data_IF_118785732056
#
_entry.id   IF_118785732056
#
_cell.length_a   1.000
_cell.length_b   1.000
_cell.length_c   1.000
_cell.angle_alpha   90.00
_cell.angle_beta   90.00
_cell.angle_gamma   90.00
#
_symmetry.space_group_name_H-M   'P 1'
#
loop_
_entity.id
_entity.type
_entity.pdbx_description
1 polymer ?
#
# COMPACT_ATOMS: atom_id res chain seq x y z
N UNK A 1 7.34 2.81 7.60
CA UNK A 1 6.16 2.72 9.08
C UNK A 1 5.24 1.32 8.68
N UNK A 2 4.45 1.29 7.52
CA UNK A 2 3.61 0.20 7.25
C UNK A 2 4.50 -1.10 7.18
N UNK A 3 5.26 -1.39 6.66
CA UNK A 3 6.41 -2.40 6.59
C UNK A 3 6.89 -2.86 8.09
N UNK A 4 6.90 -2.23 9.24
CA UNK A 4 6.97 -2.07 10.48
C UNK A 4 6.18 -3.15 11.43
N UNK A 5 4.81 -2.71 11.10
CA UNK A 5 3.86 -3.63 11.33
C UNK A 5 3.80 -4.61 10.80
N UNK A 6 3.87 -5.04 9.69
CA UNK A 6 4.02 -6.11 9.12
C UNK A 6 5.18 -7.17 9.55
N UNK A 7 6.50 -6.45 9.71
CA UNK A 7 7.05 -7.55 10.41
C UNK A 7 6.64 -7.85 11.83
N UNK A 8 6.07 -6.75 12.40
CA UNK A 8 5.74 -7.45 14.04
C UNK A 8 4.33 -8.11 13.91
N UNK A 9 3.86 -8.57 13.43
CA UNK A 9 2.71 -9.24 12.77
C UNK A 9 2.99 -10.40 12.25
N UNK A 10 4.34 -10.57 11.26
CA UNK A 10 5.05 -12.00 11.21
C UNK A 10 5.74 -12.60 12.38
N UNK A 11 6.10 -11.92 13.01
CA UNK A 11 6.28 -11.70 14.71
C UNK A 11 5.59 -12.93 15.75
N UNK A 12 4.14 -12.25 15.26
CA UNK A 12 3.39 -13.02 16.09
C UNK A 12 3.19 -12.22 17.44
N UNK A 13 3.88 -10.87 17.26
CA UNK A 13 3.57 -9.80 18.14
C UNK A 13 1.87 -9.30 18.29
N UNK A 14 1.65 -9.32 17.26
CA UNK A 14 0.06 -8.63 17.24
C UNK A 14 -0.46 -9.82 17.11
N UNK A 15 -1.71 -10.64 17.80
CA UNK A 15 -2.70 -11.58 17.50
C UNK A 15 -3.07 -11.79 15.60
N UNK A 16 -3.26 -12.67 15.18
CA UNK A 16 -3.12 -12.99 13.57
C UNK A 16 -5.11 -12.56 13.65
N UNK A 17 -5.63 -12.48 14.98
CA UNK A 17 -6.96 -12.52 14.76
C UNK A 17 -7.27 -11.11 14.81
N UNK A 18 -6.36 -10.23 14.96
CA UNK A 18 -6.79 -8.52 14.79
C UNK A 18 -6.05 -7.85 13.94
N UNK A 19 -5.73 -8.93 12.92
CA UNK A 19 -5.09 -8.16 11.54
C UNK A 19 -5.90 -8.45 10.43
N UNK A 20 -6.11 -8.19 8.92
CA UNK A 20 -7.15 -8.20 8.15
C UNK A 20 -8.51 -8.13 8.65
N UNK A 21 -8.54 -7.03 9.39
CA UNK A 21 -9.90 -6.69 10.15
C UNK A 21 -10.59 -7.85 10.80
N UNK A 22 -9.68 -8.70 11.60
CA UNK A 22 -9.94 -9.73 12.26
C UNK A 22 -10.98 -11.22 11.37
N UNK A 23 -10.63 -10.92 9.99
CA UNK A 23 -10.74 -11.80 8.91
C UNK A 23 -10.21 -13.16 8.94
N UNK A 24 -8.97 -13.37 9.71
CA UNK A 24 -8.05 -14.87 9.53
C UNK A 24 -8.33 -15.60 9.77
N UNK A 25 -8.64 -16.50 9.52
CA UNK A 25 -9.17 -17.82 10.08
C UNK A 25 -7.46 -18.62 10.31
N UNK A 26 -6.60 -18.41 9.92
CA UNK A 26 -5.32 -19.31 10.56
C UNK A 26 -4.13 -18.57 10.30
N UNK A 27 -2.88 -18.89 11.46
CA UNK A 27 -1.70 -18.11 11.18
C UNK A 27 -0.81 -18.48 9.69
N UNK A 28 -1.24 -19.36 8.92
CA UNK A 28 -0.91 -19.61 7.69
C UNK A 28 -1.48 -18.62 7.05
N UNK A 29 -2.86 -18.48 7.11
CA UNK A 29 -3.26 -16.89 5.76
C UNK A 29 -2.47 -15.70 6.24
N UNK A 30 -2.48 -15.85 7.95
CA UNK A 30 -1.70 -14.66 8.23
C UNK A 30 -0.05 -14.38 7.27
N UNK A 31 0.80 -15.50 7.59
CA UNK A 31 1.90 -15.25 6.57
C UNK A 31 1.48 -15.31 4.83
N UNK A 32 0.74 -15.72 4.45
CA UNK A 32 0.16 -15.20 2.71
C UNK A 32 0.02 -13.55 2.83
N UNK A 33 -0.70 -13.65 3.92
CA UNK A 33 -1.55 -11.80 3.68
C UNK A 33 -0.41 -11.08 3.58
N UNK A 34 0.44 -11.00 5.12
CA UNK A 34 1.37 -10.34 5.30
C UNK A 34 2.73 -10.68 4.45
N UNK A 35 3.01 -11.47 3.76
CA UNK A 35 3.96 -11.53 2.81
C UNK A 35 4.06 -10.69 1.26
N UNK A 36 2.04 -11.10 1.30
CA UNK A 36 1.92 -9.67 0.07
C UNK A 36 1.47 -8.69 0.13
N UNK A 37 1.31 -7.61 1.55
CA UNK A 37 1.32 -6.63 2.00
C UNK A 37 3.11 -6.27 2.18
N UNK A 38 4.16 -6.97 2.10
CA UNK A 38 5.07 -6.64 2.33
C UNK A 38 6.22 -6.41 0.84
N UNK A 39 5.29 -7.71 0.09
CA UNK A 39 5.94 -7.31 -1.47
C UNK A 39 5.00 -6.26 -1.98
N UNK A 40 4.43 -6.30 -2.22
CA UNK A 40 3.18 -4.62 -2.62
C UNK A 40 4.05 -3.34 -2.18
N UNK A 41 4.07 -3.10 -0.87
CA UNK A 41 5.38 -2.03 -0.54
C UNK A 41 6.67 -2.10 -0.68
N UNK A 42 7.24 -3.14 -0.95
CA UNK A 42 8.66 -2.77 -1.76
C UNK A 42 8.49 -2.15 -3.21
N UNK A 43 7.57 -3.19 -4.23
CA UNK A 43 7.04 -2.28 -5.14
C UNK A 43 7.10 -1.35 -5.34
N UNK A 44 6.18 -0.51 -4.18
CA UNK A 44 5.83 0.93 -4.27
C UNK A 44 6.81 1.38 -4.12
N UNK A 45 8.22 1.55 -3.37
CA UNK A 45 9.09 2.01 -2.52
C UNK A 45 10.14 2.01 -4.05
N UNK A 46 10.52 0.98 -5.09
CA UNK A 46 11.16 0.60 -5.71
C UNK A 46 10.83 1.80 -7.12
N UNK A 47 9.41 1.37 -7.07
CA UNK A 47 8.85 2.61 -7.84
C UNK A 47 8.82 4.22 -7.90
N UNK A 48 8.80 4.55 -6.83
CA UNK A 48 8.67 5.45 -5.94
C UNK A 48 10.44 5.81 -6.28
N UNK A 49 11.07 5.46 -6.15
CA UNK A 49 13.09 5.47 -6.23
C UNK A 49 13.03 5.60 -7.57
N UNK A 50 12.05 4.91 -8.89
CA UNK A 50 12.56 4.87 -9.64
C UNK A 50 11.44 6.14 -10.50
N UNK A 51 10.95 6.74 -9.88
CA UNK A 51 9.79 8.15 -10.81
C UNK A 51 10.71 9.14 -10.03
N UNK A 52 11.35 8.99 -9.28
CA UNK A 52 12.54 10.15 -8.67
C UNK A 52 13.27 10.11 -9.62
N UNK A 53 14.52 9.10 -9.97
CA UNK A 53 15.23 8.82 -11.23
C UNK A 53 14.77 9.74 -12.55
N UNK A 54 13.52 9.32 -12.70
CA UNK A 54 12.67 9.83 -13.77
C UNK A 54 12.14 11.04 -14.26
N UNK A 55 12.30 12.08 -12.83
CA UNK A 55 11.88 12.95 -12.63
C UNK A 55 12.91 14.15 -12.57
N UNK A 56 14.14 13.94 -12.47
CA UNK A 56 15.00 14.38 -12.43
C UNK A 56 15.58 14.19 -14.14
N UNK A 57 14.97 13.22 -14.66
CA UNK A 57 15.46 13.46 -16.24
C UNK A 57 14.10 13.74 -16.99
N UNK A 58 13.34 14.35 -16.59
CA UNK A 58 12.43 15.40 -16.89
C UNK A 58 11.36 14.30 -17.83
N UNK A 59 11.01 13.10 -17.52
CA UNK A 59 10.05 11.99 -18.26
C UNK A 59 10.06 10.91 -17.33
N UNK A 60 9.07 10.92 -16.87
CA UNK A 60 8.16 9.86 -16.25
C UNK A 60 7.84 8.64 -17.42
N UNK A 61 7.78 7.45 -16.96
CA UNK A 61 7.44 5.97 -18.07
C UNK A 61 5.98 6.32 -17.96
N UNK A 62 5.10 6.05 -19.16
CA UNK A 62 3.32 5.22 -18.83
C UNK A 62 3.82 3.86 -18.02
N UNK A 63 4.48 2.77 -17.84
CA UNK A 63 4.33 2.01 -17.45
C UNK A 63 4.33 2.46 -16.13
N UNK A 64 5.78 3.81 -14.99
CA UNK A 64 5.27 3.68 -13.92
C UNK A 64 3.49 4.47 -13.31
N UNK A 65 3.53 4.78 -14.23
CA UNK A 65 1.86 5.08 -14.12
C UNK A 65 1.09 4.20 -13.48
N UNK A 66 0.90 3.29 -14.41
CA UNK A 66 0.10 1.79 -14.75
C UNK A 66 0.68 1.30 -12.88
N UNK A 67 1.89 1.12 -12.62
CA UNK A 67 2.09 0.46 -11.52
C UNK A 67 1.59 1.80 -10.35
N UNK A 68 1.44 2.88 -10.45
CA UNK A 68 1.29 3.78 -9.24
C UNK A 68 -0.75 4.24 -9.30
N UNK A 69 -1.04 3.75 -10.36
CA UNK A 69 -2.55 3.52 -10.34
C UNK A 69 -2.88 2.63 -9.87
N UNK A 70 -2.19 1.08 -9.98
CA UNK A 70 -2.66 -0.27 -9.77
C UNK A 70 -2.52 0.20 -7.91
N UNK A 71 -1.47 0.43 -7.26
CA UNK A 71 -0.82 0.69 -6.01
C UNK A 71 -1.89 1.42 -5.43
N UNK A 72 -2.41 2.53 -6.03
CA UNK A 72 -3.39 3.20 -4.89
C UNK A 72 -4.75 2.49 -5.57
N UNK A 73 -5.26 1.72 -6.63
CA UNK A 73 -6.43 0.88 -6.25
C UNK A 73 -6.45 -0.15 -5.20
N UNK A 74 -5.21 -0.51 -5.30
CA UNK A 74 -4.87 -1.27 -3.73
C UNK A 74 -5.18 -0.81 -2.62
N UNK A 75 -4.18 0.56 -2.16
CA UNK A 75 -4.36 1.14 -0.88
C UNK A 75 -5.94 1.81 -0.75
N UNK A 76 -6.85 1.97 -1.86
CA UNK A 76 -7.82 2.09 -1.94
C UNK A 76 -9.06 1.16 -1.40
N UNK A 77 -8.49 0.00 -1.55
CA UNK A 77 -9.43 -1.46 -1.56
C UNK A 77 -9.13 -1.57 0.39
N UNK A 78 -7.67 -1.36 0.41
CA UNK A 78 -7.69 -1.72 1.69
C UNK A 78 -7.92 -0.25 2.82
N UNK A 79 -8.29 0.79 2.17
CA UNK A 79 -8.99 1.76 3.45
C UNK A 79 -10.14 1.79 3.05
N UNK A 80 -11.10 1.10 2.51
CA UNK A 80 -12.12 0.52 2.50
C UNK A 80 -12.65 -0.65 3.39
N UNK A 81 -11.39 -1.76 3.27
CA UNK A 81 -11.12 -2.93 3.70
C UNK A 81 -11.02 -2.42 5.71
N UNK A 82 -10.16 -1.90 5.96
CA UNK A 82 -9.93 -0.98 7.14
C UNK A 82 -11.38 -0.24 7.78
N UNK A 83 -12.44 0.37 7.06
CA UNK A 83 -13.31 1.04 7.32
C UNK A 83 -14.12 0.08 7.70
N UNK A 84 -14.37 -1.16 7.21
CA UNK A 84 -15.17 -2.27 7.55
C UNK A 84 -14.60 -3.19 8.46
N UNK A 85 -13.56 -3.20 9.05
CA UNK A 85 -12.61 -3.85 9.80
C UNK A 85 -13.24 -3.79 11.20
N UNK A 86 -13.79 -4.98 11.88
CA UNK A 86 -14.07 -5.59 13.26
C UNK A 86 -13.32 -4.69 14.24
N UNK A 87 -11.81 -4.44 13.90
CA UNK A 87 -11.28 -3.97 14.90
C UNK A 87 -10.44 -2.61 14.72
N UNK A 88 -11.03 -2.10 16.27
CA UNK A 88 -10.87 -0.36 15.71
C UNK A 88 -9.48 -0.17 15.72
N UNK A 89 -8.49 -1.03 15.95
CA UNK A 89 -7.05 -0.70 16.08
C UNK A 89 -6.90 -0.45 14.70
N UNK A 90 -7.18 -0.92 13.83
CA UNK A 90 -7.22 -1.05 12.14
C UNK A 90 -7.80 -0.27 11.82
N UNK A 91 -9.11 0.10 12.21
CA UNK A 91 -9.82 1.75 11.34
C UNK A 91 -9.03 2.36 11.93
N UNK A 92 -8.73 3.26 13.15
CA UNK A 92 -7.62 4.07 13.81
C UNK A 92 -6.60 4.23 12.91
N UNK A 93 -5.58 3.39 12.66
CA UNK A 93 -4.40 3.39 12.44
C UNK A 93 -4.08 3.23 11.18
N UNK A 94 -4.44 1.69 10.61
CA UNK A 94 -4.44 1.57 9.27
C UNK A 94 -5.39 2.31 8.11
N UNK A 95 -6.86 2.81 8.78
CA UNK A 95 -7.40 3.62 7.82
C UNK A 95 -6.66 4.91 7.02
N UNK A 96 -6.15 5.90 8.20
CA UNK A 96 -5.47 6.91 7.35
C UNK A 96 -4.40 6.70 7.16
N UNK A 97 -3.68 5.78 7.31
CA UNK A 97 -2.31 5.48 6.55
C UNK A 97 -2.58 4.95 4.81
N UNK A 98 -3.77 4.49 5.06
CA UNK A 98 -3.57 3.31 3.56
C UNK A 98 -4.42 4.58 2.90
N UNK A 99 -5.22 5.40 3.68
CA UNK A 99 -6.14 6.67 2.95
C UNK A 99 -4.90 7.37 2.31
N UNK A 100 -4.04 7.96 2.96
CA UNK A 100 -3.30 8.81 2.63
C UNK A 100 -1.90 8.10 1.63
N UNK A 101 -1.99 7.12 1.35
CA UNK A 101 -1.19 6.75 0.67
C UNK A 101 -1.85 5.99 -0.75
N UNK A 102 -3.13 5.76 -0.31
CA UNK A 102 -4.09 5.66 -1.97
C UNK A 102 -3.92 7.05 -2.16
N UNK A 103 -3.94 8.61 -1.97
CA UNK A 103 -4.19 9.92 -2.50
C UNK A 103 -3.26 10.47 -2.78
N UNK A 104 -1.86 9.65 -2.09
CA UNK A 104 -0.33 10.22 -2.69
C UNK A 104 -0.16 9.36 -3.69
N UNK A 105 -0.45 8.04 -3.90
CA UNK A 105 0.13 7.21 -5.49
C UNK A 105 -1.08 7.65 -6.32
N UNK A 106 -2.48 8.42 -6.08
CA UNK A 106 -3.01 8.78 -6.77
C UNK A 106 -2.54 10.15 -7.94
N UNK A 107 -2.26 10.96 -7.08
CA UNK A 107 -1.33 12.26 -7.25
C UNK A 107 -0.49 12.33 -8.24
N UNK A 108 0.23 10.87 -8.08
CA UNK A 108 1.21 10.89 -8.95
C UNK A 108 1.33 9.97 -10.26
N UNK A 109 -0.05 9.37 -10.27
CA UNK A 109 -0.77 9.19 -12.28
C UNK A 109 -1.05 10.40 -12.98
N UNK A 110 -1.32 11.72 -11.79
CA UNK A 110 -2.06 12.55 -12.48
C UNK A 110 -0.87 13.94 -12.59
N UNK A 111 0.06 13.65 -11.82
CA UNK A 111 1.12 14.53 -12.45
C UNK A 111 2.04 13.88 -13.79
N UNK A 112 2.03 14.35 -14.26
CA UNK A 112 2.42 14.84 -16.07
C UNK A 112 1.43 15.00 -17.33
N UNK A 113 0.59 15.82 -17.64
CA UNK A 113 0.86 16.35 -18.82
C UNK A 113 1.21 17.56 -19.25
N UNK A 114 2.06 17.89 -20.05
CA UNK A 114 2.46 18.61 -21.51
C UNK A 114 3.85 18.31 -20.81
N UNK A 115 4.13 17.55 -22.44
CA UNK A 115 4.79 18.28 -23.12
C UNK A 115 4.97 17.32 -24.64
N UNK A 116 4.54 17.93 -25.89
CA UNK A 116 4.00 17.61 -27.09
C UNK A 116 3.06 17.35 -27.71
N UNK A 117 1.82 18.24 -27.83
CA UNK A 117 1.26 17.77 -29.23
C UNK A 117 1.41 19.24 -29.80
#
# INVERSE_FOLDING_TARGET
MTSIFHIFALLQIVPYQYLWGGRLQSVQEMYVMESISLVVNAIFVICSYLYLGYLNKGLVPSWIRFVFGFISAIFFINTIGNLVAVTNLETLLATPITAFLAVVSFTLVLKYENQTS
#
